data_IF_514508378117
#
_entry.id   IF_514508378117
#
_cell.length_a   1.000
_cell.length_b   1.000
_cell.length_c   1.000
_cell.angle_alpha   90.00
_cell.angle_beta   90.00
_cell.angle_gamma   90.00
#
_symmetry.space_group_name_H-M   'P 1'
#
loop_
_entity.id
_entity.type
_entity.pdbx_description
1 polymer ?
#
# COMPACT_ATOMS: atom_id res chain seq x y z
N UNK A 1 26.65 2.99 -12.74
CA UNK A 1 26.80 2.86 -11.01
C UNK A 1 25.70 1.96 -10.43
N UNK A 2 26.06 0.87 -9.93
CA UNK A 2 25.56 -0.08 -8.99
C UNK A 2 24.94 0.56 -7.36
N UNK A 3 23.63 0.25 -7.14
CA UNK A 3 24.07 0.69 -5.60
C UNK A 3 23.76 -0.32 -4.72
N UNK A 4 24.41 -0.06 -3.62
CA UNK A 4 25.38 -1.29 -2.99
C UNK A 4 23.94 -1.65 -1.75
N UNK A 5 22.84 -0.92 -1.80
CA UNK A 5 21.74 -1.04 -0.69
C UNK A 5 21.27 -2.44 -1.32
N UNK A 6 21.06 -3.12 -2.41
CA UNK A 6 20.98 -4.56 -2.89
C UNK A 6 21.70 -5.21 -3.68
N UNK A 7 22.37 -6.04 -2.74
CA UNK A 7 23.00 -6.79 -3.28
C UNK A 7 22.14 -8.76 -3.70
N UNK A 8 21.07 -8.09 -4.28
CA UNK A 8 20.07 -9.21 -5.40
C UNK A 8 18.77 -9.51 -4.51
N UNK A 9 19.36 -10.14 -3.16
CA UNK A 9 17.96 -10.62 -2.69
C UNK A 9 18.22 -9.91 -1.07
N UNK A 10 19.02 -9.82 0.03
CA UNK A 10 19.21 -9.30 0.94
C UNK A 10 17.86 -8.33 1.28
N UNK A 11 17.50 -7.28 0.80
CA UNK A 11 16.63 -6.37 0.73
C UNK A 11 15.16 -6.99 0.60
N UNK A 12 14.71 -8.12 0.09
CA UNK A 12 13.87 -8.82 -0.48
C UNK A 12 13.36 -10.09 1.12
N UNK A 13 14.70 -10.43 0.79
CA UNK A 13 14.41 -11.19 2.21
C UNK A 13 14.64 -10.88 3.90
N UNK A 14 14.98 -9.58 3.93
CA UNK A 14 14.72 -8.77 5.56
C UNK A 14 12.99 -8.49 5.49
N UNK A 15 12.38 -7.65 4.13
CA UNK A 15 11.12 -7.26 4.21
C UNK A 15 9.95 -8.53 4.21
N UNK A 16 10.35 -9.79 4.12
CA UNK A 16 9.68 -10.81 4.40
C UNK A 16 9.57 -11.09 5.57
N UNK A 17 11.04 -10.87 6.54
CA UNK A 17 10.83 -11.49 7.83
C UNK A 17 10.17 -10.53 8.36
N UNK A 18 10.23 -9.15 8.18
CA UNK A 18 9.17 -7.62 8.89
C UNK A 18 7.65 -7.74 8.45
N UNK A 19 7.51 -8.45 7.29
CA UNK A 19 6.13 -8.69 7.07
C UNK A 19 5.11 -9.95 7.81
N UNK A 20 6.05 -11.35 8.19
CA UNK A 20 6.12 -12.27 8.95
C UNK A 20 5.52 -12.04 10.46
N UNK A 21 5.63 -10.64 10.58
CA UNK A 21 5.41 -10.69 12.37
C UNK A 21 4.78 -9.38 12.19
N UNK A 22 3.52 -9.18 11.10
CA UNK A 22 2.91 -7.53 11.04
C UNK A 22 3.68 -6.63 11.37
N UNK A 23 4.56 -6.60 11.74
CA UNK A 23 5.22 -5.17 11.66
C UNK A 23 5.56 -4.07 10.97
N UNK A 24 5.53 -4.23 9.41
CA UNK A 24 4.73 -3.26 8.77
C UNK A 24 3.75 -2.31 8.94
N UNK A 25 2.15 -3.68 8.96
CA UNK A 25 1.13 -2.94 9.12
C UNK A 25 0.88 -2.44 10.60
N UNK A 26 1.59 -3.01 11.64
CA UNK A 26 1.44 -2.27 13.01
C UNK A 26 2.11 -0.87 13.20
N UNK A 27 3.31 -0.26 11.62
CA UNK A 27 3.56 0.69 11.25
C UNK A 27 3.10 1.47 10.58
N UNK A 28 2.37 1.29 9.88
CA UNK A 28 2.15 1.74 8.53
C UNK A 28 0.40 2.07 9.21
N UNK A 29 -0.45 1.13 9.30
CA UNK A 29 -1.59 1.35 9.86
C UNK A 29 -2.14 2.99 10.26
N UNK A 30 -1.73 2.77 11.53
CA UNK A 30 -1.87 4.25 12.10
C UNK A 30 -1.09 5.28 11.74
N UNK A 31 -0.79 5.34 10.66
CA UNK A 31 -0.39 6.67 10.10
C UNK A 31 -1.31 6.58 8.52
N UNK A 32 -2.24 6.03 8.41
CA UNK A 32 -3.10 5.74 7.55
C UNK A 32 -3.83 6.84 7.52
N UNK A 33 -4.23 8.15 7.14
CA UNK A 33 -5.74 8.72 6.92
C UNK A 33 -6.65 8.42 5.84
N UNK A 34 -8.38 8.65 6.17
CA UNK A 34 -9.16 7.69 5.55
C UNK A 34 -9.97 8.87 4.52
N UNK A 35 -9.43 9.47 4.14
CA UNK A 35 -9.36 10.27 2.92
C UNK A 35 -8.82 10.88 2.25
N UNK A 36 -7.57 9.97 1.90
CA UNK A 36 -6.71 10.92 1.23
C UNK A 36 -6.29 9.80 -0.26
N UNK A 37 -5.94 10.11 -1.34
CA UNK A 37 -6.16 9.31 -2.73
C UNK A 37 -5.34 8.49 -2.30
N UNK A 38 -3.71 8.91 -2.66
CA UNK A 38 -2.69 8.57 -2.14
C UNK A 38 -1.81 8.68 -1.39
N UNK A 39 -1.13 7.94 -0.14
CA UNK A 39 -0.21 8.78 0.83
C UNK A 39 0.60 7.48 0.44
N UNK A 40 1.78 8.50 0.77
CA UNK A 40 3.12 8.00 0.79
C UNK A 40 4.24 8.65 1.84
N UNK A 41 5.05 7.25 1.83
CA UNK A 41 5.72 7.13 3.24
C UNK A 41 7.46 7.02 2.38
N UNK A 42 8.10 7.51 2.97
CA UNK A 42 9.77 7.61 2.36
C UNK A 42 10.41 7.45 3.54
N UNK A 43 11.45 6.23 3.70
CA UNK A 43 12.32 6.32 4.59
C UNK A 43 12.04 6.52 6.04
N UNK A 44 12.61 7.39 6.82
CA UNK A 44 12.72 7.75 7.85
C UNK A 44 11.36 8.32 8.13
N UNK A 45 10.37 8.60 7.33
CA UNK A 45 8.78 8.77 7.82
C UNK A 45 8.58 7.58 8.34
N UNK A 46 9.11 6.93 8.08
CA UNK A 46 8.43 5.48 9.19
C UNK A 46 8.38 5.34 10.34
N UNK A 47 7.76 4.75 11.35
CA UNK A 47 7.97 5.41 12.86
C UNK A 47 9.04 3.79 12.53
N UNK A 48 9.48 2.78 12.79
CA UNK A 48 10.35 1.75 12.77
C UNK A 48 11.52 2.45 11.65
N UNK A 49 12.62 1.81 12.43
CA UNK A 49 14.18 2.01 12.03
C UNK A 49 14.49 0.59 10.63
N UNK A 50 13.53 -0.41 10.87
CA UNK A 50 13.78 -1.44 10.23
C UNK A 50 13.36 -0.98 8.23
N UNK A 51 12.28 0.14 8.65
CA UNK A 51 11.57 0.25 7.22
C UNK A 51 12.55 1.76 6.79
N UNK A 52 13.67 1.93 7.83
CA UNK A 52 13.86 3.37 6.82
C UNK A 52 14.60 3.23 5.51
N UNK A 53 14.88 2.07 5.10
CA UNK A 53 15.43 1.55 4.09
C UNK A 53 14.61 1.59 2.90
N UNK A 54 12.62 1.67 3.22
CA UNK A 54 11.32 1.34 2.10
C UNK A 54 11.03 2.57 2.24
N UNK A 55 10.34 2.80 0.80
CA UNK A 55 9.48 3.84 0.83
C UNK A 55 7.92 2.71 0.50
N UNK A 56 6.82 3.28 1.11
CA UNK A 56 5.52 2.86 0.45
C UNK A 56 4.67 3.65 0.35
N UNK A 57 4.00 3.37 -0.83
CA UNK A 57 2.67 3.98 -1.93
C UNK A 57 1.46 3.41 -1.41
N UNK A 58 0.37 3.47 -1.02
CA UNK A 58 -1.00 3.38 -0.51
C UNK A 58 -2.20 3.63 -1.26
N UNK A 59 -3.33 3.17 -1.53
CA UNK A 59 -4.42 4.10 -1.98
C UNK A 59 -5.54 3.21 -0.89
N UNK A 60 -6.42 3.64 -0.21
CA UNK A 60 -8.05 3.32 -0.02
C UNK A 60 -8.41 2.74 -1.12
N UNK A 61 -9.30 1.44 -1.02
CA UNK A 61 -10.42 1.19 -2.02
C UNK A 61 -11.64 0.93 -1.35
N UNK A 62 -12.53 1.08 -1.68
CA UNK A 62 -14.37 0.92 -1.41
C UNK A 62 -15.19 1.26 -1.94
N UNK A 63 -16.69 1.15 -1.66
CA UNK A 63 -17.94 1.26 -2.45
C UNK A 63 -18.21 2.26 -1.23
N UNK A 64 -19.48 3.11 -1.66
CA UNK A 64 -20.39 4.06 -0.87
C UNK A 64 -19.62 4.24 0.00
N UNK A 65 -19.07 5.32 -0.43
CA UNK A 65 -18.28 6.25 1.18
C UNK A 65 -18.15 4.81 2.08
N UNK A 66 -17.50 3.94 2.45
CA UNK A 66 -16.84 3.27 3.06
C UNK A 66 -16.02 2.58 2.57
N UNK A 67 -14.47 2.93 3.27
CA UNK A 67 -13.25 1.99 2.85
C UNK A 67 -13.71 0.65 3.38
N UNK A 68 -12.94 -0.12 2.02
CA UNK A 68 -12.94 -2.03 2.33
C UNK A 68 -11.90 -2.00 2.38
N UNK A 69 -10.99 -1.13 1.88
CA UNK A 69 -9.31 -1.71 2.26
C UNK A 69 -8.02 -0.58 2.02
N UNK A 70 -7.07 -1.84 1.92
CA UNK A 70 -5.72 -0.52 1.52
C UNK A 70 -5.57 -1.63 0.49
N UNK A 71 -4.65 -0.87 -0.94
CA UNK A 71 -3.85 -1.56 -1.52
C UNK A 71 -2.35 -0.12 -1.62
N UNK A 72 -1.08 -0.96 -1.85
CA UNK A 72 -0.48 -0.14 -2.16
C UNK A 72 1.23 -1.55 -2.74
N UNK A 73 2.24 -0.35 -2.95
CA UNK A 73 3.54 -0.99 -3.07
C UNK A 73 4.24 -0.75 -2.42
N UNK A 74 5.38 -1.57 -2.20
CA UNK A 74 6.15 -1.35 -0.65
C UNK A 74 7.40 -1.70 -1.57
N UNK A 75 8.69 -0.97 -1.63
CA UNK A 75 9.96 -0.79 -2.21
C UNK A 75 10.85 -0.20 -1.85
N UNK A 76 12.01 -0.39 -2.57
CA UNK A 76 13.14 0.59 -1.64
C UNK A 76 12.95 2.67 -1.70
N UNK A 77 13.38 2.78 -0.64
CA UNK A 77 13.74 3.97 -0.94
C UNK A 77 13.71 4.80 -2.38
N UNK A 78 14.46 4.27 -3.24
CA UNK A 78 14.96 4.96 -4.40
C UNK A 78 13.62 4.33 -5.83
N UNK A 79 12.62 3.83 -5.42
CA UNK A 79 11.78 3.53 -6.22
C UNK A 79 11.06 4.70 -7.34
N UNK A 80 10.61 3.87 -8.60
CA UNK A 80 10.37 4.96 -9.78
C UNK A 80 8.57 5.22 -9.07
N UNK A 81 8.53 5.99 -7.93
CA UNK A 81 7.52 6.78 -7.06
C UNK A 81 6.36 7.36 -8.32
N UNK A 82 6.33 8.15 -10.08
CA UNK A 82 6.00 8.13 -10.31
C UNK A 82 4.92 7.41 -10.84
N UNK A 83 5.46 5.73 -11.49
CA UNK A 83 5.00 4.60 -12.00
C UNK A 83 4.31 4.12 -10.82
N UNK A 84 4.70 4.06 -9.88
CA UNK A 84 4.30 3.84 -8.24
C UNK A 84 3.26 4.14 -7.82
N UNK A 85 2.84 5.47 -7.79
CA UNK A 85 1.82 6.10 -7.55
C UNK A 85 0.64 6.46 -8.82
N UNK A 86 1.11 6.01 -9.93
CA UNK A 86 -0.22 5.55 -11.13
C UNK A 86 -0.41 4.41 -10.79
N UNK A 87 0.07 3.36 -11.22
CA UNK A 87 -0.26 2.12 -10.78
C UNK A 87 -1.18 1.58 -9.20
N UNK A 88 -0.98 2.41 -7.97
CA UNK A 88 -1.46 2.12 -6.81
C UNK A 88 -3.08 3.10 -7.38
N UNK A 89 -2.88 4.76 -7.96
CA UNK A 89 -4.08 4.57 -7.79
C UNK A 89 -5.00 4.10 -9.29
N UNK A 90 -4.54 3.65 -10.21
CA UNK A 90 -4.88 3.18 -10.73
C UNK A 90 -6.04 1.35 -10.55
N UNK A 91 -4.96 0.87 -9.74
CA UNK A 91 -5.43 -0.40 -8.96
C UNK A 91 -6.27 -0.34 -7.73
N UNK A 92 -6.69 0.69 -7.20
CA UNK A 92 -7.77 1.23 -6.07
C UNK A 92 -8.71 1.72 -6.59
N UNK A 93 -8.71 2.29 -7.72
CA UNK A 93 -10.31 2.48 -8.67
C UNK A 93 -10.75 1.37 -9.57
N UNK A 94 -9.82 0.56 -10.06
CA UNK A 94 -10.46 -0.88 -10.03
C UNK A 94 -10.72 -1.59 -9.45
N UNK A 95 -10.43 -1.71 -7.93
CA UNK A 95 -10.75 -2.63 -6.74
C UNK A 95 -12.15 -1.84 -6.34
N UNK A 96 -12.13 -0.37 -6.35
CA UNK A 96 -13.40 0.57 -6.27
C UNK A 96 -14.50 -0.14 -6.66
N UNK A 97 -14.77 0.32 -8.71
CA UNK A 97 -15.80 -0.54 -9.00
C UNK A 97 -15.53 -2.15 -9.47
N UNK A 98 -15.18 -2.91 -9.03
CA UNK A 98 -15.03 -4.19 -8.67
C UNK A 98 -16.53 -4.41 -7.91
N UNK A 99 -16.13 -4.24 -6.52
CA UNK A 99 -16.49 -3.66 -5.11
C UNK A 99 -18.10 -3.19 -5.81
N UNK A 100 -18.10 -2.28 -6.10
CA UNK A 100 -19.13 -1.11 -6.80
C UNK A 100 -20.46 -2.05 -7.29
N UNK A 101 -19.97 -3.25 -8.31
CA UNK A 101 -20.28 -4.14 -8.99
C UNK A 101 -20.71 -5.91 -8.02
N UNK A 102 -19.86 -5.51 -7.34
CA UNK A 102 -20.50 -6.76 -6.24
C UNK A 102 -21.81 -6.47 -4.91
N UNK A 103 -20.99 -5.10 -4.90
CA UNK A 103 -22.71 -4.65 -3.99
C UNK A 103 -23.82 -4.19 -4.82
N UNK A 104 -24.08 -3.84 -5.72
CA UNK A 104 -24.99 -3.68 -6.53
C UNK A 104 -25.51 -5.03 -6.64
N UNK A 105 -25.12 -6.24 -6.66
CA UNK A 105 -25.92 -7.68 -6.80
C UNK A 105 -26.14 -8.07 -5.49
N UNK A 106 -26.31 -7.39 -4.62
CA UNK A 106 -27.47 -7.67 -3.39
C UNK A 106 -27.01 -6.78 -2.44
N UNK A 107 -28.03 -6.80 -1.52
CA UNK A 107 -29.31 -7.53 -1.48
C UNK A 107 -30.91 -6.78 -1.46
N UNK A 108 -30.42 -5.71 -2.22
CA UNK A 108 -31.69 -4.68 -2.88
C UNK A 108 -32.88 -5.33 -3.97
N UNK A 109 -32.14 -5.98 -4.46
CA UNK A 109 -33.27 -7.37 -5.58
C UNK A 109 -34.26 -7.94 -4.70
N UNK A 110 -34.05 -8.16 -3.28
CA UNK A 110 -35.10 -8.50 -2.30
C UNK A 110 -35.98 -8.04 -1.86
N UNK A 111 -36.25 -6.49 -2.28
CA UNK A 111 -37.51 -5.76 -1.90
C UNK A 111 -38.55 -5.30 -2.89
#
# INVERSE_FOLDING_TARGET
MQQPEFSRGAGAQHLLELLRGGAILSALLPQLELMEDVQIFIGSENRSADLHGFGVVIASYGASDEITGYVGVLGPTRMPYGRSISMVRYLAQVLSDLLRGVYQAGPEAMR
#
